data_IF_042696376952
#
_entry.id   IF_042696376952
#
_cell.length_a   1.000
_cell.length_b   1.000
_cell.length_c   1.000
_cell.angle_alpha   90.00
_cell.angle_beta   90.00
_cell.angle_gamma   90.00
#
_symmetry.space_group_name_H-M   'P 1'
#
loop_
_entity.id
_entity.type
_entity.pdbx_description
1 polymer ?
#
# COMPACT_ATOMS: atom_id res chain seq x y z
N UNK A 1 25.91 30.08 -28.37
CA UNK A 1 24.29 29.66 -28.22
C UNK A 1 23.31 28.00 -28.46
N UNK A 2 24.93 27.45 -29.08
CA UNK A 2 24.19 26.16 -29.50
C UNK A 2 24.41 24.85 -28.55
N UNK A 3 25.65 24.86 -27.34
CA UNK A 3 26.20 23.98 -26.83
C UNK A 3 25.20 23.33 -25.94
N UNK A 4 24.81 24.42 -24.99
CA UNK A 4 23.59 24.00 -23.96
C UNK A 4 22.98 22.99 -23.98
N UNK A 5 22.07 23.57 -24.94
CA UNK A 5 21.20 22.63 -25.44
C UNK A 5 21.49 21.42 -25.90
N UNK A 6 22.35 20.79 -26.74
CA UNK A 6 22.85 19.45 -27.10
C UNK A 6 23.72 18.90 -25.55
N UNK A 7 23.89 19.48 -24.89
CA UNK A 7 24.44 18.71 -23.70
C UNK A 7 23.11 18.27 -22.13
N UNK A 8 22.14 19.21 -22.70
CA UNK A 8 20.52 18.89 -22.31
C UNK A 8 19.92 17.70 -22.48
N UNK A 9 19.74 17.96 -24.18
CA UNK A 9 19.46 16.72 -24.92
C UNK A 9 19.72 15.37 -25.22
N UNK A 10 21.94 15.32 -24.93
CA UNK A 10 22.21 14.06 -24.35
C UNK A 10 22.11 13.44 -23.24
N UNK A 11 21.86 14.60 -22.33
CA UNK A 11 21.07 14.27 -20.91
C UNK A 11 19.96 13.70 -20.70
N UNK A 12 19.22 13.92 -20.97
CA UNK A 12 17.73 13.62 -21.00
C UNK A 12 17.68 12.34 -22.07
N UNK A 13 18.50 12.01 -22.85
CA UNK A 13 18.76 10.62 -23.81
C UNK A 13 19.26 9.98 -22.97
N UNK A 14 21.00 10.04 -22.16
CA UNK A 14 20.69 8.97 -21.03
C UNK A 14 20.23 8.51 -19.77
N UNK A 15 19.13 10.12 -19.72
CA UNK A 15 18.50 9.23 -18.23
C UNK A 15 17.07 8.94 -19.09
N UNK A 16 16.99 9.13 -20.43
CA UNK A 16 15.76 8.26 -20.67
C UNK A 16 16.11 6.86 -21.17
N UNK A 17 16.94 6.44 -21.53
CA UNK A 17 17.48 5.14 -21.13
C UNK A 17 17.62 3.65 -19.85
N UNK A 18 18.10 4.55 -19.01
CA UNK A 18 17.97 3.61 -17.55
C UNK A 18 16.53 4.27 -16.26
N UNK A 19 15.72 5.07 -17.35
CA UNK A 19 14.09 5.14 -16.39
C UNK A 19 13.08 3.66 -16.84
N UNK A 20 12.68 2.75 -15.72
CA UNK A 20 11.31 2.13 -16.23
C UNK A 20 10.95 3.16 -16.57
N UNK A 21 9.78 2.95 -17.25
CA UNK A 21 8.97 4.12 -18.05
C UNK A 21 8.22 4.83 -16.86
N UNK A 22 8.67 5.90 -16.60
CA UNK A 22 8.43 6.62 -15.34
C UNK A 22 6.92 6.93 -15.49
N UNK A 23 6.32 6.24 -14.26
CA UNK A 23 4.81 6.21 -13.88
C UNK A 23 4.93 7.86 -13.81
N UNK A 24 3.89 8.64 -15.08
CA UNK A 24 3.23 9.53 -14.60
C UNK A 24 2.54 10.49 -13.71
N UNK A 25 2.75 9.44 -12.70
CA UNK A 25 1.63 9.74 -11.18
C UNK A 25 2.62 9.29 -9.93
N UNK A 26 4.17 9.22 -10.59
CA UNK A 26 4.94 8.77 -9.17
C UNK A 26 5.54 9.99 -8.65
N UNK A 27 5.57 11.05 -7.79
CA UNK A 27 6.12 11.37 -7.15
C UNK A 27 7.38 11.44 -6.70
N UNK A 28 7.95 12.45 -7.22
CA UNK A 28 9.29 12.55 -6.91
C UNK A 28 10.38 13.87 -5.86
N UNK A 29 10.15 13.59 -4.63
CA UNK A 29 10.38 14.04 -3.06
C UNK A 29 12.05 14.26 -3.46
N UNK A 30 11.85 15.87 -2.76
CA UNK A 30 13.27 16.69 -2.54
C UNK A 30 13.26 16.45 -1.24
N UNK A 31 14.80 17.06 -0.58
CA UNK A 31 15.14 17.62 0.54
C UNK A 31 14.10 16.66 1.93
N UNK A 32 14.14 17.42 2.82
CA UNK A 32 13.07 16.93 3.88
C UNK A 32 11.51 15.83 3.54
N UNK A 33 11.41 16.25 2.18
CA UNK A 33 9.90 15.00 1.63
C UNK A 33 11.05 14.11 1.67
N UNK A 34 11.95 13.79 0.93
CA UNK A 34 12.68 12.64 0.41
C UNK A 34 13.46 11.67 1.66
N UNK A 35 13.31 12.75 3.16
CA UNK A 35 13.36 12.06 3.69
C UNK A 35 12.90 11.19 4.37
N UNK A 36 11.76 11.58 4.66
CA UNK A 36 10.82 11.56 5.39
C UNK A 36 9.94 10.18 4.76
N UNK A 37 10.15 10.29 3.38
CA UNK A 37 9.33 9.24 3.24
C UNK A 37 10.37 7.87 3.01
N UNK A 38 11.67 8.13 3.10
CA UNK A 38 12.82 7.13 3.14
C UNK A 38 12.77 6.40 4.17
N UNK A 39 12.72 7.08 5.34
CA UNK A 39 12.53 6.80 6.71
C UNK A 39 11.20 5.88 7.17
N UNK A 40 9.62 6.36 6.74
CA UNK A 40 8.90 5.59 6.87
C UNK A 40 8.89 4.49 5.85
N UNK A 41 9.59 4.10 4.89
CA UNK A 41 9.87 2.98 4.14
C UNK A 41 10.39 2.38 4.78
N UNK A 42 11.98 2.64 5.28
CA UNK A 42 12.32 1.98 6.22
C UNK A 42 12.10 0.93 7.37
N UNK A 43 11.32 2.00 8.43
CA UNK A 43 10.55 1.54 9.43
C UNK A 43 9.79 0.33 8.75
N UNK A 44 9.14 0.57 7.84
CA UNK A 44 7.74 -0.46 7.21
C UNK A 44 9.05 -1.62 6.72
N UNK A 45 10.04 -1.55 5.70
CA UNK A 45 10.93 -2.61 5.43
C UNK A 45 11.00 -3.29 6.63
N UNK A 46 12.07 -2.80 7.97
CA UNK A 46 12.49 -3.23 9.40
C UNK A 46 11.10 -4.02 9.79
N UNK A 47 9.85 -3.34 9.55
CA UNK A 47 8.82 -4.11 10.63
C UNK A 47 8.82 -5.59 10.13
N UNK A 48 8.64 -5.92 8.47
CA UNK A 48 8.36 -7.00 7.86
C UNK A 48 9.88 -7.77 8.42
N UNK A 49 10.80 -7.36 8.07
CA UNK A 49 12.08 -8.29 8.48
C UNK A 49 11.90 -8.28 10.37
N UNK A 50 11.80 -8.05 11.16
CA UNK A 50 12.04 -7.82 12.48
C UNK A 50 10.42 -9.20 13.07
N UNK A 51 9.28 -8.57 12.45
CA UNK A 51 8.55 -9.95 12.37
C UNK A 51 8.64 -11.12 12.12
N UNK A 52 8.80 -11.46 10.88
CA UNK A 52 9.05 -12.76 10.43
C UNK A 52 10.33 -13.53 10.53
N UNK A 53 11.38 -12.89 11.11
CA UNK A 53 12.12 -13.55 12.13
C UNK A 53 11.86 -13.57 13.60
N UNK A 54 10.75 -13.22 14.30
CA UNK A 54 10.58 -13.55 15.64
C UNK A 54 10.84 -12.68 16.81
N UNK A 55 11.79 -11.46 16.30
CA UNK A 55 12.17 -10.45 16.84
C UNK A 55 11.57 -9.85 18.29
N UNK A 56 11.84 -10.35 19.21
CA UNK A 56 10.99 -10.33 20.88
C UNK A 56 11.93 -9.10 21.05
N UNK A 57 11.85 -7.73 21.26
CA UNK A 57 12.56 -6.93 21.80
C UNK A 57 13.44 -7.68 23.60
N UNK A 58 11.63 -7.80 23.98
CA UNK A 58 11.88 -8.29 25.63
C UNK A 58 12.93 -9.60 25.29
N UNK A 59 12.70 -10.35 24.38
CA UNK A 59 13.97 -11.54 24.14
C UNK A 59 15.14 -11.29 24.15
N UNK A 60 15.30 -10.13 23.47
CA UNK A 60 16.58 -9.74 23.42
C UNK A 60 17.42 -9.19 24.22
N UNK A 61 16.51 -8.39 25.24
CA UNK A 61 16.90 -7.65 26.28
C UNK A 61 16.89 -8.78 27.91
N UNK A 62 16.87 -9.90 27.55
CA UNK A 62 16.20 -10.85 28.85
C UNK A 62 15.21 -9.90 29.64
N UNK A 63 14.00 -9.20 29.23
CA UNK A 63 13.11 -8.97 29.72
C UNK A 63 13.88 -6.98 30.31
N UNK A 64 14.50 -6.90 30.04
CA UNK A 64 14.97 -5.55 30.65
C UNK A 64 14.19 -4.12 30.03
N UNK A 65 13.78 -4.60 29.27
CA UNK A 65 13.42 -3.44 28.02
C UNK A 65 12.03 -4.24 27.67
N UNK A 66 10.65 -3.86 28.46
CA UNK A 66 9.03 -3.76 27.89
C UNK A 66 8.59 -2.69 27.60
N UNK A 67 8.87 -2.30 26.50
CA UNK A 67 8.08 -1.22 25.63
C UNK A 67 6.61 -1.52 25.75
N UNK A 68 5.79 -1.04 26.49
CA UNK A 68 4.28 -1.17 26.51
C UNK A 68 3.56 -0.70 25.07
N UNK A 69 4.13 -0.02 24.41
CA UNK A 69 3.80 0.25 23.09
C UNK A 69 4.27 -0.48 21.53
N UNK A 70 5.36 -1.26 21.96
CA UNK A 70 5.71 -2.31 20.60
C UNK A 70 5.30 -3.38 20.88
N UNK A 71 4.22 -4.24 19.89
CA UNK A 71 4.17 -5.58 20.13
C UNK A 71 5.17 -6.16 19.72
N UNK A 72 4.88 -7.36 20.99
CA UNK A 72 5.96 -8.64 20.95
C UNK A 72 5.67 -9.40 19.17
N UNK A 73 7.37 -9.98 19.04
CA UNK A 73 6.59 -10.07 17.57
C UNK A 73 7.20 -11.76 18.10
N UNK A 74 6.55 -12.68 17.49
CA UNK A 74 6.02 -12.84 16.15
C UNK A 74 4.31 -12.10 16.68
N UNK A 75 3.84 -11.18 15.59
CA UNK A 75 2.47 -10.87 16.14
C UNK A 75 1.50 -12.01 14.89
N UNK A 76 0.59 -12.25 16.00
CA UNK A 76 -0.38 -12.59 15.40
C UNK A 76 -0.76 -12.44 14.00
N UNK A 77 -1.07 -13.53 13.13
CA UNK A 77 -1.24 -13.41 11.70
C UNK A 77 -2.09 -12.67 11.16
N UNK A 78 -3.20 -12.35 11.93
CA UNK A 78 -4.01 -11.30 11.47
C UNK A 78 -3.45 -9.39 11.82
N UNK A 79 -2.90 -9.39 12.37
CA UNK A 79 -2.38 -8.33 13.06
C UNK A 79 -1.37 -7.60 11.71
N UNK A 80 -0.20 -8.97 11.43
CA UNK A 80 0.66 -8.66 10.99
C UNK A 80 0.08 -8.35 9.29
N UNK A 81 -0.54 -9.25 8.92
CA UNK A 81 -0.90 -8.74 7.62
C UNK A 81 -2.62 -7.46 7.34
N UNK A 82 -3.15 -6.94 8.65
CA UNK A 82 -3.78 -6.20 8.38
C UNK A 82 -2.51 -4.39 8.23
N UNK A 83 -1.13 -4.77 9.47
CA UNK A 83 -0.42 -3.37 9.01
C UNK A 83 0.57 -3.34 7.71
N UNK A 84 0.88 -4.50 7.15
CA UNK A 84 0.90 -4.89 5.94
C UNK A 84 -0.01 -3.85 4.86
N UNK A 85 -0.91 -4.38 4.71
CA UNK A 85 -1.80 -3.16 4.37
C UNK A 85 -2.36 -2.50 4.12
N UNK A 86 -2.19 -1.56 5.33
CA UNK A 86 -2.31 -0.23 6.13
C UNK A 86 -0.90 0.21 5.64
N UNK A 87 0.01 0.09 5.89
CA UNK A 87 1.59 0.55 5.76
C UNK A 87 1.63 0.76 3.99
N UNK A 88 1.34 -0.48 3.55
CA UNK A 88 1.21 -0.06 1.55
C UNK A 88 0.36 0.97 1.68
N UNK A 89 -0.65 1.10 2.37
CA UNK A 89 -1.45 1.99 1.49
C UNK A 89 -1.82 3.41 1.82
N UNK A 90 -0.61 3.19 2.96
CA UNK A 90 -0.56 4.68 3.46
C UNK A 90 1.33 5.42 2.49
N UNK A 91 2.15 4.62 2.45
CA UNK A 91 3.12 4.56 1.50
C UNK A 91 3.07 4.95 0.12
N UNK A 92 1.69 4.17 -0.36
CA UNK A 92 1.14 3.97 -1.72
C UNK A 92 0.41 5.55 -2.50
N UNK A 93 0.03 6.27 -1.17
CA UNK A 93 -1.24 7.34 -1.29
C UNK A 93 0.13 8.45 -1.25
N UNK A 94 1.35 8.20 -0.29
CA UNK A 94 2.12 9.11 0.03
C UNK A 94 3.00 9.45 -1.71
N UNK A 95 3.43 8.15 -2.02
CA UNK A 95 4.18 8.20 -3.44
C UNK A 95 3.91 8.34 -4.82
N UNK A 96 2.12 7.69 -5.08
CA UNK A 96 1.65 7.92 -6.11
C UNK A 96 0.18 8.95 -5.78
N UNK A 97 0.27 10.17 -7.15
CA UNK A 97 -0.65 11.21 -7.36
C UNK A 97 -1.75 10.48 -7.90
N UNK A 98 -2.96 11.07 -7.38
CA UNK A 98 -4.21 10.38 -8.46
C UNK A 98 -3.97 11.33 -9.60
N UNK A 99 -3.69 12.40 -10.00
CA UNK A 99 -3.26 12.71 -11.34
C UNK A 99 -2.06 12.85 -11.72
N UNK A 100 -1.81 12.42 -13.39
CA UNK A 100 -0.75 12.66 -13.56
C UNK A 100 -0.19 13.97 -14.11
N UNK A 101 1.30 13.99 -14.06
CA UNK A 101 2.31 15.35 -14.02
C UNK A 101 2.33 15.44 -15.10
N UNK A 102 2.10 14.98 -16.19
CA UNK A 102 2.12 15.53 -17.85
C UNK A 102 1.87 16.72 -17.78
N UNK A 103 0.59 16.78 -17.29
CA UNK A 103 -0.46 18.29 -17.83
C UNK A 103 0.22 19.35 -16.51
N UNK A 104 0.65 20.02 -17.51
CA UNK A 104 0.90 21.64 -17.16
C UNK A 104 0.84 21.72 -15.20
N UNK A 105 2.00 22.39 -14.59
CA UNK A 105 1.34 22.19 -13.50
C UNK A 105 0.69 23.67 -13.00
N UNK A 106 -0.51 22.86 -13.03
CA UNK A 106 -1.56 23.21 -12.56
C UNK A 106 -1.71 23.83 -11.18
N UNK A 107 -1.55 25.07 -10.73
CA UNK A 107 -1.97 25.76 -9.66
C UNK A 107 -3.02 24.80 -9.08
N UNK A 108 -3.30 24.15 -8.68
CA UNK A 108 -4.55 23.18 -7.50
C UNK A 108 -5.30 24.61 -6.85
N UNK A 109 -6.43 24.64 -7.41
CA UNK A 109 -7.11 25.66 -6.44
C UNK A 109 -7.20 25.37 -5.00
N UNK A 110 -6.50 26.84 -4.11
CA UNK A 110 -7.00 26.67 -2.81
C UNK A 110 -7.65 26.12 -2.14
N UNK A 111 -8.72 26.10 -2.67
CA UNK A 111 -10.24 26.13 -1.72
C UNK A 111 -10.29 24.51 -1.90
N UNK A 112 -9.39 23.86 -3.08
CA UNK A 112 -9.73 22.57 -2.40
C UNK A 112 -8.74 21.85 -1.68
N UNK A 113 -7.62 22.83 -1.44
CA UNK A 113 -6.43 22.14 -0.43
C UNK A 113 -7.05 22.33 1.11
N UNK A 114 -7.90 23.63 1.54
CA UNK A 114 -8.59 24.15 2.84
C UNK A 114 -9.48 22.79 2.62
N UNK A 115 -10.01 22.21 2.29
CA UNK A 115 -11.52 21.31 2.08
C UNK A 115 -10.88 20.12 2.47
N UNK A 116 -9.56 19.93 1.96
CA UNK A 116 -9.08 18.40 1.95
C UNK A 116 -8.43 18.77 3.93
N UNK A 117 -7.89 19.99 4.48
CA UNK A 117 -7.65 20.14 6.24
C UNK A 117 -9.03 20.05 6.73
N UNK A 118 -10.33 20.63 6.22
CA UNK A 118 -11.82 20.03 7.04
C UNK A 118 -11.96 18.60 7.27
N UNK A 119 -11.23 17.87 5.95
CA UNK A 119 -11.42 16.53 6.18
C UNK A 119 -10.81 15.88 6.95
N UNK A 120 -9.11 16.30 7.20
CA UNK A 120 -8.79 15.36 8.63
C UNK A 120 -9.46 15.64 10.43
N UNK A 121 -10.29 16.68 10.08
CA UNK A 121 -11.15 16.14 11.17
C UNK A 121 -12.14 14.97 11.76
N UNK A 122 -12.78 14.55 10.60
CA UNK A 122 -13.47 13.22 10.81
C UNK A 122 -12.44 12.01 10.54
N UNK A 123 -11.79 12.54 9.83
CA UNK A 123 -10.19 10.90 9.43
C UNK A 123 -9.82 11.27 11.49
N UNK A 124 -9.46 12.18 12.00
CA UNK A 124 -8.76 12.33 13.15
C UNK A 124 -9.73 11.34 13.69
N UNK A 125 -11.08 12.03 13.97
CA UNK A 125 -12.28 12.21 14.72
C UNK A 125 -12.32 10.12 14.87
N UNK A 126 -12.43 9.42 13.62
CA UNK A 126 -12.25 8.24 13.43
C UNK A 126 -11.35 7.57 14.33
N UNK A 127 -10.33 7.69 13.47
CA UNK A 127 -8.70 7.32 14.60
C UNK A 127 -9.02 7.41 15.92
N UNK A 128 -9.01 8.43 16.85
CA UNK A 128 -9.49 8.65 17.72
C UNK A 128 -10.67 7.77 18.66
N UNK A 129 -11.70 7.57 18.11
CA UNK A 129 -12.62 6.57 18.46
C UNK A 129 -12.32 5.16 18.29
N UNK A 130 -11.52 4.54 17.19
CA UNK A 130 -10.62 3.24 17.20
C UNK A 130 -9.59 3.53 17.87
N UNK A 131 -8.84 3.87 18.75
CA UNK A 131 -8.20 3.87 20.40
C UNK A 131 -8.81 3.85 21.45
N UNK A 132 -10.35 4.88 21.06
CA UNK A 132 -11.57 4.80 22.03
C UNK A 132 -11.83 3.22 22.58
N UNK A 133 -12.32 2.65 21.45
CA UNK A 133 -12.28 1.37 21.56
C UNK A 133 -11.22 0.07 21.96
N UNK A 134 -9.74 1.02 21.50
CA UNK A 134 -8.67 -0.40 22.09
C UNK A 134 -8.85 0.02 24.02
N UNK A 135 -8.85 1.02 24.18
CA UNK A 135 -9.07 1.21 25.28
C UNK A 135 -10.11 0.48 26.22
N UNK A 136 -11.05 0.67 26.08
CA UNK A 136 -12.66 0.20 26.41
C UNK A 136 -11.99 -1.43 26.44
N UNK A 137 -11.67 -1.95 24.98
CA UNK A 137 -11.35 -3.56 25.24
C UNK A 137 -10.09 -3.93 26.55
N UNK A 138 -9.20 -3.13 26.81
CA UNK A 138 -8.20 -2.87 27.55
C UNK A 138 -8.36 -2.30 29.14
N UNK A 139 -9.26 -2.23 29.18
CA UNK A 139 -10.22 -1.78 30.45
C UNK A 139 -11.16 -2.84 31.02
N UNK A 140 -11.34 -3.94 30.33
CA UNK A 140 -11.88 -4.84 30.56
C UNK A 140 -13.75 -4.70 29.79
N UNK A 141 -13.74 -3.93 29.23
CA UNK A 141 -15.35 -3.66 28.65
C UNK A 141 -15.27 -4.74 27.94
N UNK A 142 -16.32 -5.38 27.87
CA UNK A 142 -16.95 -6.93 27.30
C UNK A 142 -17.40 -5.95 25.58
N UNK A 143 -17.09 -6.26 24.77
CA UNK A 143 -17.42 -5.87 23.45
C UNK A 143 -18.42 -6.54 22.89
N UNK A 144 -19.65 -6.08 22.91
CA UNK A 144 -20.89 -6.65 22.20
C UNK A 144 -21.47 -6.05 21.47
N UNK A 145 -21.41 -6.49 19.93
CA UNK A 145 -22.18 -6.08 18.73
C UNK A 145 -23.60 -5.40 19.03
N UNK A 146 -24.58 -6.58 19.86
CA UNK A 146 -25.38 -5.95 20.13
C UNK A 146 -25.97 -4.99 20.93
N UNK A 147 -24.99 -4.69 21.78
CA UNK A 147 -25.21 -3.23 22.91
C UNK A 147 -25.66 -2.16 21.90
N UNK A 148 -26.91 -1.12 22.04
CA UNK A 148 -26.96 0.00 20.99
C UNK A 148 -26.15 1.08 21.21
N UNK A 149 -25.02 1.13 22.10
CA UNK A 149 -24.38 2.45 23.08
C UNK A 149 -23.08 2.04 21.59
N UNK A 150 -22.94 0.63 21.99
CA UNK A 150 -21.19 0.58 21.30
C UNK A 150 -21.98 0.33 19.96
N UNK A 151 -22.89 -0.01 19.36
CA UNK A 151 -23.59 0.34 17.67
C UNK A 151 -23.67 1.36 17.38
N UNK A 152 -24.38 2.47 18.20
CA UNK A 152 -24.01 3.83 17.81
C UNK A 152 -22.55 4.32 17.96
N UNK A 153 -21.91 4.35 19.09
CA UNK A 153 -20.36 4.83 18.50
C UNK A 153 -19.71 4.07 16.97
N UNK A 154 -19.84 3.09 17.26
CA UNK A 154 -19.38 2.09 15.82
C UNK A 154 -19.80 2.87 14.61
N UNK A 155 -20.96 3.13 14.46
CA UNK A 155 -21.86 3.99 12.94
C UNK A 155 -21.37 5.09 13.14
N UNK A 156 -21.72 6.34 14.10
CA UNK A 156 -21.88 7.86 13.83
C UNK A 156 -20.81 8.32 14.46
N UNK A 157 -19.77 7.87 15.32
CA UNK A 157 -18.44 8.75 16.22
C UNK A 157 -17.67 7.58 15.59
N UNK A 158 -16.98 6.68 15.27
CA UNK A 158 -16.23 6.16 14.03
C UNK A 158 -16.70 5.84 12.56
N UNK A 159 -17.81 5.35 11.90
CA UNK A 159 -17.92 4.72 10.83
C UNK A 159 -18.37 6.01 9.50
N UNK A 160 -18.97 6.63 10.24
CA UNK A 160 -19.57 7.90 9.27
C UNK A 160 -18.67 8.90 9.13
N UNK A 161 -17.97 9.25 10.44
CA UNK A 161 -16.15 9.92 10.11
C UNK A 161 -15.24 9.29 8.71
N UNK A 162 -15.45 8.11 9.26
CA UNK A 162 -14.39 7.36 8.17
C UNK A 162 -14.67 7.26 7.27
N UNK A 163 -15.98 6.69 6.76
CA UNK A 163 -16.69 7.31 5.62
C UNK A 163 -16.45 8.28 4.85
N UNK A 164 -17.18 9.65 4.97
CA UNK A 164 -16.49 11.00 4.62
C UNK A 164 -15.39 11.33 4.24
N UNK A 165 -14.88 10.82 5.73
CA UNK A 165 -13.22 11.32 5.22
C UNK A 165 -12.58 10.29 3.89
N UNK A 166 -13.09 9.45 3.86
CA UNK A 166 -12.47 8.32 2.99
C UNK A 166 -12.88 8.62 1.36
N UNK A 167 -14.22 8.76 1.27
CA UNK A 167 -15.34 9.23 0.20
C UNK A 167 -14.80 10.72 -0.37
N UNK A 168 -14.70 11.38 0.54
CA UNK A 168 -14.00 12.84 0.23
C UNK A 168 -12.72 13.05 -0.30
N UNK A 169 -12.16 12.45 0.62
CA UNK A 169 -10.18 12.10 0.06
C UNK A 169 -10.31 11.37 -1.06
N UNK A 170 -10.97 10.79 -1.44
CA UNK A 170 -10.97 10.13 -2.89
C UNK A 170 -11.17 11.08 -3.48
N UNK A 171 -12.41 11.47 -3.33
CA UNK A 171 -12.98 12.97 -4.96
C UNK A 171 -12.00 13.82 -4.42
N UNK A 172 -11.39 14.57 -3.58
CA UNK A 172 -10.81 15.53 -3.57
C UNK A 172 -9.31 15.01 -4.25
N UNK A 173 -8.78 14.32 -4.41
CA UNK A 173 -7.51 13.92 -4.48
C UNK A 173 -7.98 13.67 -6.38
N UNK A 174 -9.11 13.68 -6.88
CA UNK A 174 -9.16 13.78 -8.23
C UNK A 174 -8.97 14.81 -8.90
N UNK A 175 -9.55 15.89 -8.21
CA UNK A 175 -9.48 17.61 -8.60
C UNK A 175 -8.49 18.16 -7.95
N UNK A 176 -7.72 17.62 -7.01
CA UNK A 176 -6.63 18.48 -6.32
C UNK A 176 -5.33 18.35 -7.04
N UNK A 177 -5.26 19.33 -7.56
CA UNK A 177 -3.40 19.07 -8.42
C UNK A 177 -2.22 19.66 -7.50
N UNK A 178 -0.84 18.95 -7.25
CA UNK A 178 -0.16 19.33 -6.53
C UNK A 178 1.11 19.49 -7.31
N UNK A 179 2.49 20.01 -6.91
CA UNK A 179 3.55 19.91 -7.85
C UNK A 179 3.65 18.41 -7.21
N UNK A 180 4.96 17.97 -8.48
CA UNK A 180 5.77 16.57 -8.19
C UNK A 180 6.06 16.08 -6.41
N UNK A 181 6.55 17.37 -6.19
CA UNK A 181 7.31 17.29 -5.60
C UNK A 181 7.01 17.40 -3.93
N UNK A 182 5.79 17.69 -3.74
CA UNK A 182 5.01 17.39 -3.12
C UNK A 182 3.76 16.94 -2.25
N UNK A 183 3.99 16.85 -1.09
CA UNK A 183 2.52 16.23 -0.41
C UNK A 183 1.26 17.01 -0.76
N UNK A 184 0.08 15.77 -1.04
CA UNK A 184 -1.30 16.40 -1.17
C UNK A 184 -1.42 16.17 0.09
N UNK A 185 -2.65 17.63 -0.16
CA UNK A 185 -3.21 17.16 1.68
C UNK A 185 -4.03 15.93 1.39
N UNK A 186 -5.08 15.44 0.59
CA UNK A 186 -6.26 14.78 0.33
C UNK A 186 -5.60 13.52 0.47
N UNK A 187 -4.36 12.99 0.15
CA UNK A 187 -3.60 11.61 0.49
C UNK A 187 -3.12 12.09 1.39
N UNK A 188 -2.59 12.50 2.84
CA UNK A 188 -2.05 12.46 3.57
C UNK A 188 -3.87 12.24 4.67
N UNK A 189 -5.23 12.47 4.40
CA UNK A 189 -6.13 11.93 4.59
C UNK A 189 -6.69 10.40 4.70
N UNK A 190 -6.08 10.26 3.26
CA UNK A 190 -6.31 8.69 3.08
C UNK A 190 -5.07 7.76 3.89
N UNK A 191 -4.59 8.55 3.77
CA UNK A 191 -3.66 8.06 5.20
C UNK A 191 -3.69 7.50 6.50
N UNK A 192 -4.35 8.76 6.63
CA UNK A 192 -5.32 8.62 7.83
C UNK A 192 -6.46 7.91 8.19
N UNK A 193 -6.77 7.70 7.49
CA UNK A 193 -8.14 6.81 7.19
C UNK A 193 -7.30 5.25 7.06
N UNK A 194 -6.74 4.95 6.49
CA UNK A 194 -6.08 3.75 6.25
C UNK A 194 -5.62 3.19 7.63
N UNK A 195 -4.66 4.43 8.43
CA UNK A 195 -4.25 4.29 9.74
C UNK A 195 -5.98 3.57 10.68
N UNK A 196 -6.84 4.58 10.43
CA UNK A 196 -7.96 4.12 11.55
C UNK A 196 -8.38 3.10 11.09
N UNK A 197 -8.66 2.63 10.26
CA UNK A 197 -8.97 1.40 9.75
C UNK A 197 -8.69 0.04 10.22
N UNK A 198 -6.78 -0.13 10.14
CA UNK A 198 -5.63 -0.66 10.64
C UNK A 198 -6.06 -0.62 12.30
N UNK A 199 -6.20 0.36 13.14
CA UNK A 199 -6.50 0.37 14.50
C UNK A 199 -7.78 -0.34 14.99
N UNK A 200 -8.84 0.13 14.28
CA UNK A 200 -10.27 -0.41 14.73
C UNK A 200 -10.12 -1.95 14.41
N UNK A 201 -9.59 -3.01 13.27
CA UNK A 201 -9.76 -3.94 12.94
C UNK A 201 -8.21 -4.99 13.67
N UNK A 202 -7.51 -4.14 14.46
CA UNK A 202 -6.31 -4.82 14.75
C UNK A 202 -7.03 -4.72 16.31
N UNK A 203 -7.77 -3.62 16.76
CA UNK A 203 -8.57 -3.81 18.07
C UNK A 203 -9.91 -5.05 18.11
N UNK A 204 -10.67 -5.17 17.26
CA UNK A 204 -11.75 -5.94 16.83
C UNK A 204 -11.47 -7.55 16.93
N UNK A 205 -10.44 -7.45 16.54
CA UNK A 205 -9.99 -8.97 16.01
C UNK A 205 -8.82 -9.98 17.19
N UNK A 206 -8.43 -8.85 18.00
CA UNK A 206 -7.72 -9.13 19.30
C UNK A 206 -9.19 -9.74 20.09
N UNK A 207 -10.16 -9.79 19.95
CA UNK A 207 -11.18 -9.91 20.50
C UNK A 207 -12.20 -10.97 20.21
N UNK A 208 -13.02 -11.79 20.81
CA UNK A 208 -13.98 -12.91 20.11
C UNK A 208 -14.53 -12.68 18.85
N UNK A 209 -15.07 -11.19 19.02
CA UNK A 209 -15.93 -10.61 17.76
C UNK A 209 -15.25 -11.15 16.48
N UNK A 210 -13.86 -11.39 16.14
CA UNK A 210 -14.02 -12.16 14.85
C UNK A 210 -14.60 -13.21 14.57
N UNK A 211 -15.07 -13.82 15.74
CA UNK A 211 -15.67 -15.16 14.93
C UNK A 211 -17.02 -14.85 14.74
N UNK A 212 -17.73 -13.65 14.54
CA UNK A 212 -18.72 -13.21 13.88
C UNK A 212 -18.82 -13.04 12.91
N UNK A 213 -17.96 -12.76 12.26
CA UNK A 213 -17.72 -11.95 11.09
C UNK A 213 -18.37 -13.06 9.79
N UNK A 214 -18.97 -12.72 9.00
CA UNK A 214 -19.58 -13.30 8.23
C UNK A 214 -21.10 -13.51 8.27
N UNK A 215 -21.38 -12.90 9.71
CA UNK A 215 -22.44 -13.54 10.28
C UNK A 215 -23.74 -12.09 10.77
N UNK A 216 -24.52 -12.01 10.64
CA UNK A 216 -25.86 -10.99 11.07
C UNK A 216 -25.22 -10.42 12.34
N UNK A 217 -24.26 -11.25 13.86
CA UNK A 217 -23.95 -10.45 14.97
C UNK A 217 -22.74 -10.27 14.35
N UNK A 218 -22.01 -9.70 13.32
CA UNK A 218 -20.88 -8.98 13.72
C UNK A 218 -21.08 -7.54 13.66
N UNK A 219 -19.90 -6.92 14.38
CA UNK A 219 -20.10 -5.42 15.06
C UNK A 219 -20.06 -4.76 12.95
N UNK A 220 -21.29 -4.07 12.89
CA UNK A 220 -21.29 -2.91 11.99
C UNK A 220 -19.68 -2.50 11.91
N UNK A 221 -19.15 -1.80 12.87
CA UNK A 221 -18.05 -1.07 12.57
C UNK A 221 -16.87 -2.17 11.55
N UNK A 222 -16.80 -3.56 11.79
CA UNK A 222 -15.64 -4.11 10.68
C UNK A 222 -16.58 -4.19 9.72
N UNK A 223 -18.00 -4.10 9.43
CA UNK A 223 -18.55 -3.51 7.89
C UNK A 223 -18.21 -2.30 7.04
N UNK A 224 -18.25 -1.57 8.49
CA UNK A 224 -17.99 0.31 7.66
C UNK A 224 -16.37 0.29 7.90
N UNK A 225 -15.53 -0.08 8.04
CA UNK A 225 -13.88 -0.15 7.96
C UNK A 225 -13.58 -0.88 6.96
N UNK A 226 -13.98 -2.21 6.85
CA UNK A 226 -13.98 -2.79 4.93
C UNK A 226 -14.76 -2.36 4.30
N UNK A 227 -15.65 -1.46 4.20
CA UNK A 227 -15.81 -0.40 3.13
C UNK A 227 -14.85 0.38 2.80
N UNK A 228 -14.75 0.97 4.06
CA UNK A 228 -13.50 1.91 3.88
C UNK A 228 -12.18 1.62 3.61
N UNK A 229 -11.92 0.46 3.78
CA UNK A 229 -10.42 -0.19 3.44
C UNK A 229 -10.61 -0.87 2.06
N UNK A 230 -11.88 -0.88 1.44
CA UNK A 230 -12.25 -1.87 0.12
C UNK A 230 -11.71 -0.38 -0.85
N UNK A 231 -12.39 0.64 -0.05
CA UNK A 231 -12.43 1.94 -1.13
C UNK A 231 -11.20 2.32 -1.31
N UNK A 232 -9.95 2.37 0.02
CA UNK A 232 -8.97 2.84 0.02
C UNK A 232 -8.00 2.41 -1.24
N UNK A 233 -8.13 0.41 -1.20
CA UNK A 233 -7.44 0.13 -1.82
C UNK A 233 -7.83 -0.02 -3.55
N UNK A 234 -9.33 0.16 -3.77
CA UNK A 234 -9.64 0.29 -5.10
C UNK A 234 -8.87 1.54 -5.39
N UNK A 235 -8.86 2.71 -5.03
CA UNK A 235 -7.96 3.99 -5.48
C UNK A 235 -6.33 3.65 -5.32
N UNK A 236 -5.86 3.16 -4.33
CA UNK A 236 -4.45 2.71 -4.72
C UNK A 236 -4.33 2.25 -5.67
N UNK A 237 -5.12 0.92 -5.96
CA UNK A 237 -5.25 -0.10 -7.48
C UNK A 237 -5.22 1.16 -8.47
N UNK A 238 -6.33 1.94 -8.83
CA UNK A 238 -6.54 3.00 -9.94
C UNK A 238 -4.99 3.74 -9.87
N UNK A 239 -4.61 4.42 -8.97
CA UNK A 239 -3.11 5.17 -9.14
C UNK A 239 -2.28 4.11 -9.93
N UNK A 240 -1.96 2.78 -9.10
CA UNK A 240 -0.83 1.94 -9.35
C UNK A 240 -0.89 1.20 -10.89
N UNK A 241 -2.31 0.60 -11.03
CA UNK A 241 -2.84 -0.71 -11.69
C UNK A 241 -3.06 0.12 -12.92
N UNK A 242 -4.09 0.92 -12.78
CA UNK A 242 -4.79 2.00 -13.66
C UNK A 242 -6.21 1.60 -13.56
N UNK A 243 -7.10 2.05 -14.57
CA UNK A 243 -8.59 1.76 -14.42
C UNK A 243 -9.35 0.50 -14.31
N UNK A 244 -8.43 -0.30 -15.39
CA UNK A 244 -9.08 -1.42 -16.03
C UNK A 244 -9.27 -2.67 -14.84
N UNK A 245 -8.62 -2.49 -13.80
CA UNK A 245 -8.67 -3.39 -12.61
C UNK A 245 -9.57 -2.88 -11.46
N UNK A 246 -9.54 -2.20 -11.21
CA UNK A 246 -10.95 -1.21 -10.55
C UNK A 246 -12.49 -1.36 -11.47
N UNK A 247 -12.25 -0.73 -12.29
CA UNK A 247 -13.72 -1.56 -13.31
C UNK A 247 -13.83 -3.11 -13.11
N UNK A 248 -13.11 -3.93 -13.23
CA UNK A 248 -13.49 -5.26 -13.32
C UNK A 248 -13.95 -5.85 -11.60
N UNK A 249 -13.24 -5.42 -10.84
CA UNK A 249 -13.29 -5.49 -9.24
C UNK A 249 -14.84 -5.07 -8.96
N UNK A 250 -14.90 -3.85 -9.44
CA UNK A 250 -16.39 -2.54 -9.46
C UNK A 250 -17.69 -3.83 -9.56
N UNK A 251 -17.52 -4.83 -11.10
CA UNK A 251 -18.37 -5.28 -11.58
C UNK A 251 -18.88 -6.39 -10.55
N UNK A 252 -17.68 -7.31 -10.17
CA UNK A 252 -17.89 -8.49 -9.60
C UNK A 252 -18.78 -8.02 -8.05
N UNK A 253 -17.94 -6.46 -7.36
CA UNK A 253 -18.56 -5.79 -6.38
C UNK A 253 -20.35 -6.10 -6.07
N UNK A 254 -20.36 -5.03 -7.62
CA UNK A 254 -21.92 -4.82 -7.90
C UNK A 254 -22.87 -6.21 -8.03
N UNK A 255 -21.83 -7.31 -8.62
CA UNK A 255 -23.00 -8.68 -8.92
C UNK A 255 -23.18 -9.44 -7.38
N UNK A 256 -22.18 -9.33 -6.53
CA UNK A 256 -22.70 -9.63 -5.56
C UNK A 256 -23.92 -9.67 -5.16
N UNK A 257 -24.14 -8.00 -4.64
CA UNK A 257 -25.47 -7.58 -4.55
C UNK A 257 -26.87 -7.55 -5.44
N UNK A 258 -26.43 -8.00 -6.90
CA UNK A 258 -27.54 -7.92 -7.80
C UNK A 258 -27.76 -9.33 -8.47
N UNK A 259 -26.46 -10.24 -8.19
CA UNK A 259 -26.70 -11.81 -8.69
C UNK A 259 -28.31 -12.47 -8.14
N UNK A 260 -28.83 -11.95 -6.79
CA UNK A 260 -29.69 -12.32 -6.37
C UNK A 260 -31.41 -12.54 -7.45
N UNK A 261 -31.17 -11.24 -8.53
CA UNK A 261 -31.90 -10.60 -9.51
C UNK A 261 -31.60 -11.32 -10.76
N UNK A 262 -30.67 -12.23 -10.94
CA UNK A 262 -30.11 -12.47 -12.24
C UNK A 262 -30.74 -14.39 -12.80
N UNK A 263 -31.10 -14.11 -13.97
CA UNK A 263 -31.81 -15.46 -14.29
C UNK A 263 -30.79 -16.63 -14.39
N UNK A 264 -31.18 -17.82 -14.01
CA UNK A 264 -30.33 -18.92 -14.51
C UNK A 264 -29.31 -19.56 -13.58
N UNK A 265 -27.97 -19.81 -14.86
CA UNK A 265 -26.52 -19.78 -13.81
C UNK A 265 -26.00 -18.89 -13.27
N UNK A 266 -26.40 -17.36 -13.37
CA UNK A 266 -25.82 -16.13 -12.81
C UNK A 266 -26.81 -16.56 -11.66
N UNK A 267 -27.56 -16.76 -11.29
CA UNK A 267 -28.16 -16.52 -10.01
C UNK A 267 -27.51 -16.82 -8.22
N UNK A 268 -27.00 -15.76 -7.28
CA UNK A 268 -26.42 -15.84 -6.71
C UNK A 268 -27.40 -15.86 -5.32
N UNK A 269 -27.36 -16.32 -4.19
CA UNK A 269 -27.73 -16.16 -2.81
C UNK A 269 -27.69 -14.66 -2.46
N UNK A 270 -29.37 -14.00 -1.92
CA UNK A 270 -28.94 -12.71 -1.42
C UNK A 270 -28.16 -12.53 -0.40
N UNK A 271 -27.51 -11.62 -0.11
CA UNK A 271 -26.59 -11.51 0.88
C UNK A 271 -26.20 -10.31 1.44
N UNK A 272 -26.38 -9.57 2.46
CA UNK A 272 -26.58 -8.48 2.98
C UNK A 272 -25.36 -7.48 3.15
N UNK A 273 -25.14 -5.97 2.69
CA UNK A 273 -23.83 -5.70 2.59
C UNK A 273 -22.79 -6.03 3.96
N UNK A 274 -23.62 -5.55 4.95
CA UNK A 274 -23.16 -6.22 6.81
C UNK A 274 -22.26 -7.45 6.43
N UNK A 275 -23.20 -8.56 5.99
CA UNK A 275 -22.41 -9.73 6.19
C UNK A 275 -21.36 -9.76 4.97
N UNK A 276 -21.69 -9.94 3.85
CA UNK A 276 -20.34 -9.34 2.67
C UNK A 276 -18.91 -8.68 3.68
N UNK A 277 -19.05 -7.76 3.72
CA UNK A 277 -18.24 -6.98 4.12
C UNK A 277 -17.46 -6.86 5.67
N UNK A 278 -18.24 -7.18 6.46
CA UNK A 278 -17.76 -8.06 8.12
C UNK A 278 -16.89 -9.13 7.35
N UNK A 279 -17.25 -9.94 6.22
CA UNK A 279 -16.24 -11.06 5.80
C UNK A 279 -14.92 -10.80 4.64
N UNK A 280 -15.07 -9.32 4.04
CA UNK A 280 -14.20 -8.77 3.01
C UNK A 280 -12.98 -8.53 3.65
N UNK A 281 -12.50 -8.20 4.94
CA UNK A 281 -11.32 -8.07 5.17
C UNK A 281 -10.59 -9.50 6.45
N UNK A 282 -11.03 -10.36 6.24
CA UNK A 282 -10.78 -11.58 6.74
C UNK A 282 -9.89 -12.66 5.77
N UNK A 283 -9.30 -13.62 6.55
CA UNK A 283 -8.44 -14.40 5.75
C UNK A 283 -9.51 -15.31 4.79
N UNK A 284 -10.53 -15.23 4.69
CA UNK A 284 -11.26 -15.73 3.21
C UNK A 284 -11.64 -14.37 2.35
N UNK A 285 -11.13 -13.17 2.55
CA UNK A 285 -10.73 -12.10 1.85
C UNK A 285 -9.95 -10.89 1.62
N UNK A 286 -9.45 -9.79 1.78
CA UNK A 286 -8.29 -9.07 1.69
C UNK A 286 -7.05 -9.75 2.40
N UNK A 287 -7.14 -10.47 3.48
CA UNK A 287 -6.37 -10.90 4.09
C UNK A 287 -6.11 -12.26 4.24
N UNK A 288 -6.35 -13.11 3.28
CA UNK A 288 -6.52 -14.34 2.60
C UNK A 288 -4.81 -14.60 2.30
N UNK A 289 -5.07 -15.84 1.10
CA UNK A 289 -3.56 -16.28 0.84
C UNK A 289 -2.61 -15.28 0.08
N UNK A 290 -3.28 -14.52 -0.82
CA UNK A 290 -2.85 -13.44 -1.47
C UNK A 290 -1.77 -12.37 -0.57
N UNK A 291 -2.71 -11.85 0.28
CA UNK A 291 -2.22 -11.45 1.33
C UNK A 291 -0.68 -12.18 2.20
N UNK A 292 -1.35 -12.61 2.71
CA UNK A 292 -0.31 -13.71 3.17
C UNK A 292 1.39 -13.54 2.26
N UNK A 293 0.90 -14.25 1.08
CA UNK A 293 2.11 -13.99 0.30
C UNK A 293 2.81 -12.52 0.25
N UNK A 294 2.12 -11.84 -0.26
CA UNK A 294 2.62 -10.41 -0.49
C UNK A 294 3.18 -10.05 0.93
N UNK A 295 2.95 -10.31 2.44
CA UNK A 295 3.73 -9.86 3.41
C UNK A 295 4.39 -10.43 4.01
N UNK A 296 4.89 -11.62 3.70
CA UNK A 296 5.65 -12.89 4.53
C UNK A 296 6.92 -13.28 3.23
N UNK A 297 6.30 -13.16 1.58
CA UNK A 297 7.78 -13.88 0.35
C UNK A 297 8.40 -12.97 -0.14
N UNK A 298 7.01 -11.74 -0.69
CA UNK A 298 7.10 -10.67 -1.89
C UNK A 298 8.02 -9.57 -1.24
N UNK A 299 7.28 -9.17 -0.02
CA UNK A 299 8.29 -8.20 0.78
C UNK A 299 9.82 -8.55 0.87
N UNK A 300 10.00 -9.34 1.20
CA UNK A 300 11.71 -9.87 1.52
C UNK A 300 12.51 -9.94 0.16
N UNK A 301 11.61 -10.83 -0.77
CA UNK A 301 12.22 -10.17 -2.10
C UNK A 301 12.65 -8.70 -2.61
N UNK A 302 11.29 -8.28 -2.44
CA UNK A 302 11.83 -6.95 -2.51
C UNK A 302 12.78 -5.69 -1.63
N UNK A 303 12.77 -6.35 -0.60
CA UNK A 303 14.25 -5.86 0.37
C UNK A 303 14.93 -6.16 0.04
N UNK A 304 15.34 -7.61 -0.20
CA UNK A 304 16.58 -8.60 -0.59
C UNK A 304 17.16 -7.60 -1.93
N UNK A 305 16.16 -7.74 -3.14
CA UNK A 305 16.37 -7.13 -4.55
C UNK A 305 17.13 -5.16 -4.52
N UNK A 306 16.41 -4.46 -3.57
CA UNK A 306 16.61 -3.36 -2.89
C UNK A 306 18.15 -3.62 -2.46
N UNK A 307 18.56 -3.97 -1.18
CA UNK A 307 20.15 -4.71 -1.16
C UNK A 307 20.93 -4.71 -2.09
N UNK A 308 20.55 -6.08 -3.23
CA UNK A 308 21.50 -6.31 -4.15
C UNK A 308 21.80 -5.02 -4.95
N UNK A 309 20.65 -4.27 -5.52
CA UNK A 309 21.32 -3.08 -6.09
C UNK A 309 22.04 -2.37 -5.54
N UNK A 310 21.46 -1.37 -4.35
CA UNK A 310 22.37 -0.35 -3.43
C UNK A 310 23.97 -1.37 -3.48
N UNK A 311 24.19 -2.62 -3.59
CA UNK A 311 25.81 -3.17 -3.15
C UNK A 311 26.23 -3.41 -4.89
N UNK A 312 25.84 -3.10 -5.80
CA UNK A 312 26.00 -2.67 -7.14
C UNK A 312 26.37 -4.00 -7.89
N UNK A 313 26.09 -5.27 -6.95
CA UNK A 313 25.95 -6.53 -7.48
C UNK A 313 26.06 -6.72 -9.30
N UNK A 314 24.47 -6.32 -8.81
CA UNK A 314 24.41 -5.70 -11.32
C UNK A 314 25.92 -5.45 -11.68
N UNK A 315 26.45 -4.53 -11.81
CA UNK A 315 27.56 -4.48 -12.25
C UNK A 315 28.51 -5.57 -12.41
N UNK A 316 28.76 -5.97 -10.97
CA UNK A 316 29.54 -7.26 -10.66
C UNK A 316 29.32 -8.11 -11.63
N UNK A 317 28.07 -8.56 -11.99
CA UNK A 317 27.52 -9.79 -12.91
C UNK A 317 27.58 -9.08 -14.11
N UNK A 318 27.53 -8.21 -14.46
CA UNK A 318 28.05 -7.89 -16.13
C UNK A 318 29.48 -7.58 -16.26
N UNK A 319 30.53 -7.43 -15.53
CA UNK A 319 32.03 -7.38 -15.53
C UNK A 319 32.10 -9.14 -15.75
N UNK A 320 31.06 -9.88 -14.74
CA UNK A 320 31.95 -11.20 -14.52
C UNK A 320 31.64 -12.05 -15.82
N UNK A 321 30.29 -11.70 -16.44
CA UNK A 321 29.89 -12.36 -17.98
C UNK A 321 30.92 -11.56 -18.84
N UNK A 322 31.43 -10.48 -19.15
CA UNK A 322 32.60 -10.02 -19.89
C UNK A 322 33.71 -10.83 -19.47
N UNK A 323 34.18 -10.97 -18.23
CA UNK A 323 35.64 -11.87 -18.09
C UNK A 323 35.51 -13.36 -18.76
N UNK A 324 33.85 -13.69 -18.68
CA UNK A 324 33.79 -14.98 -18.71
C UNK A 324 33.67 -15.41 -20.89
N UNK A 325 32.85 -14.36 -21.00
CA UNK A 325 32.23 -14.35 -22.49
C UNK A 325 32.91 -13.80 -23.68
N UNK A 326 33.22 -12.41 -23.22
CA UNK A 326 34.13 -11.19 -23.79
C UNK A 326 34.92 -11.67 -24.88
N UNK A 327 36.27 -12.38 -24.37
CA UNK A 327 37.14 -13.05 -25.56
C UNK A 327 36.70 -13.81 -26.83
N UNK A 328 35.46 -14.46 -26.35
CA UNK A 328 34.98 -15.42 -27.59
C UNK A 328 34.40 -15.02 -28.76
N UNK A 329 34.02 -15.80 -29.76
CA UNK A 329 33.78 -15.16 -31.11
C UNK A 329 32.64 -14.77 -31.11
N UNK A 330 31.72 -13.67 -30.96
CA UNK A 330 30.22 -13.05 -30.98
C UNK A 330 30.42 -12.64 -29.46
N UNK A 331 31.41 -12.60 -28.60
CA UNK A 331 31.94 -11.74 -27.37
C UNK A 331 30.57 -10.98 -27.14
N UNK A 332 30.14 -9.51 -27.35
CA UNK A 332 29.21 -8.98 -26.70
C UNK A 332 27.70 -9.75 -27.14
N UNK A 333 27.61 -10.77 -28.03
CA UNK A 333 25.95 -11.06 -28.15
C UNK A 333 25.92 -12.47 -26.87
N UNK A 334 27.37 -12.70 -26.60
CA UNK A 334 27.45 -14.11 -25.07
C UNK A 334 27.36 -13.01 -23.97
N UNK A 335 27.67 -11.89 -23.60
CA UNK A 335 27.84 -11.18 -22.76
C UNK A 335 26.64 -11.10 -22.49
N UNK A 336 25.71 -10.70 -23.23
CA UNK A 336 24.35 -10.10 -22.93
C UNK A 336 23.16 -11.01 -22.69
N UNK A 337 23.30 -12.19 -23.54
CA UNK A 337 22.73 -13.12 -22.72
C UNK A 337 23.17 -13.49 -21.28
N UNK A 338 24.42 -13.97 -21.45
CA UNK A 338 24.87 -14.61 -19.58
C UNK A 338 24.57 -13.52 -18.85
N UNK A 339 24.79 -12.13 -19.18
CA UNK A 339 24.68 -10.98 -18.04
C UNK A 339 22.93 -10.56 -17.71
N UNK A 340 22.21 -10.89 -18.75
CA UNK A 340 20.50 -11.47 -18.46
C UNK A 340 20.28 -11.86 -17.86
N UNK A 341 20.77 -13.55 -17.93
CA UNK A 341 20.55 -14.83 -17.44
C UNK A 341 20.80 -14.07 -15.81
N UNK A 342 21.84 -13.84 -15.41
CA UNK A 342 22.50 -13.01 -14.01
C UNK A 342 21.65 -12.17 -13.46
N UNK A 343 21.10 -11.02 -14.51
CA UNK A 343 20.82 -10.01 -13.87
C UNK A 343 19.13 -10.48 -13.48
N UNK A 344 18.42 -11.30 -14.10
CA UNK A 344 16.76 -12.26 -14.05
C UNK A 344 16.70 -12.26 -13.28
N UNK A 345 17.95 -13.25 -12.39
CA UNK A 345 17.55 -13.83 -11.04
C UNK A 345 17.67 -12.73 -9.52
N UNK A 346 17.60 -11.48 -10.35
CA UNK A 346 17.68 -9.99 -9.64
C UNK A 346 16.31 -9.26 -10.06
N UNK A 347 16.08 -8.81 -10.89
CA UNK A 347 15.71 -8.06 -11.38
C UNK A 347 13.83 -8.43 -10.92
N UNK A 348 12.95 -8.27 -10.79
CA UNK A 348 11.70 -8.57 -10.74
C UNK A 348 10.75 -8.50 -11.58
N UNK A 349 11.16 -7.68 -12.64
CA UNK A 349 10.97 -7.21 -14.45
C UNK A 349 11.42 -7.15 -15.01
N UNK A 350 11.16 -7.89 -16.16
CA UNK A 350 11.49 -8.23 -17.68
C UNK A 350 12.31 -7.04 -18.40
N UNK A 351 11.26 -5.99 -17.99
CA UNK A 351 11.98 -4.51 -18.36
C UNK A 351 13.23 -4.03 -18.05
N UNK A 352 13.21 -3.72 -16.85
CA UNK A 352 14.37 -3.53 -15.80
C UNK A 352 15.74 -4.42 -16.47
N UNK A 353 15.23 -5.57 -16.31
CA UNK A 353 16.07 -6.49 -17.02
C UNK A 353 16.53 -5.98 -18.70
N UNK A 354 16.05 -5.92 -19.20
CA UNK A 354 16.67 -5.62 -20.73
C UNK A 354 17.25 -4.40 -20.85
N UNK A 355 16.82 -3.45 -19.90
CA UNK A 355 17.44 -1.79 -19.85
C UNK A 355 18.35 -2.15 -19.08
N UNK A 356 19.03 -2.81 -17.82
CA UNK A 356 19.89 -2.83 -17.07
C UNK A 356 21.30 -3.87 -17.87
N UNK A 357 20.93 -4.69 -18.77
CA UNK A 357 21.34 -5.35 -19.41
C UNK A 357 21.78 -4.76 -21.18
N UNK A 358 20.98 -4.09 -22.01
CA UNK A 358 20.96 -3.02 -22.99
C UNK A 358 22.11 -2.28 -23.10
N UNK A 359 22.09 -1.63 -21.96
CA UNK A 359 22.68 -0.34 -21.49
C UNK A 359 24.13 -0.58 -21.77
N UNK A 360 24.39 -1.69 -21.22
CA UNK A 360 25.58 -1.94 -21.05
C UNK A 360 26.30 -2.95 -22.32
N UNK A 361 25.65 -3.57 -23.06
CA UNK A 361 26.03 -4.05 -23.96
C UNK A 361 25.87 -3.83 -25.36
N UNK A 362 24.39 -3.01 -25.63
CA UNK A 362 24.21 -2.10 -27.06
C UNK A 362 25.15 -1.21 -26.56
N UNK A 363 25.93 -0.75 -27.92
CA UNK A 363 26.92 0.07 -28.08
C UNK A 363 26.32 1.89 -28.44
#
# INVERSE_FOLDING_TARGET
MSDKSQVEDEHLIADGVDEEPVEHNRRLFEGTGLTFITISAAIYAAFHMLALNGVSLSGMTGGIVNLPFLPDFPLETWNFRIVHVAGALALGFLWYSANSFNDSPGTGTPLLGYLSYVLLVPAFMATGMAFSFALDIQNGVMWNGIDATIKFNETWLFGTPLLVATVGGIVLSWFHKTSREKYSAPDFVLCVCAFAVAVYLITIYGTLMRNSTGTPFAPIGISIAAVAGTLLIMELTRRVAGLALVVIATIFLIYVFVGEFLPGFLQSPSITWQRFFSQVYTDAGILGPTTAVSSTYIILFIIFAAFLQASKVGDYFVNFAFSVAGRARGGPAKVAIFASGLMGMINGTSAGNVVATGSLTIP
#
